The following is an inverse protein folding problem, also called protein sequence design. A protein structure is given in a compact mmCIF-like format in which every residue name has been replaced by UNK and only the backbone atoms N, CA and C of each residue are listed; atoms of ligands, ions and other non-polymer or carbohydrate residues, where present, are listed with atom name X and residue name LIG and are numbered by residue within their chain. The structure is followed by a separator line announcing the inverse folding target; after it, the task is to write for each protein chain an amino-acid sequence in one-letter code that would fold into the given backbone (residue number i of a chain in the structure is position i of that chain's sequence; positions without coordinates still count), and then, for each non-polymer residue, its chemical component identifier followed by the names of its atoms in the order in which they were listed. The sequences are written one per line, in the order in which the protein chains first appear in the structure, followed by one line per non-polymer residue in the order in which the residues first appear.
data_IF_044474923135
#
_entry.id   IF_044474923135
#
_cell.length_a   1.000
_cell.length_b   1.000
_cell.length_c   1.000
_cell.angle_alpha   90.00
_cell.angle_beta   90.00
_cell.angle_gamma   90.00
#
_symmetry.space_group_name_H-M   'P 1'
#
loop_
_entity.id
_entity.type
_entity.pdbx_description
1 polymer ?
#
# COMPACT_ATOMS: atom_id res chain seq x y z
N UNK A 1 24.54 -26.13 -14.91
CA UNK A 1 23.30 -27.05 -14.77
C UNK A 1 22.14 -26.74 -15.06
N UNK A 2 21.37 -27.23 -15.92
CA UNK A 2 20.10 -27.20 -16.28
C UNK A 2 18.95 -27.80 -15.75
N UNK A 3 18.46 -26.64 -14.66
CA UNK A 3 17.60 -27.63 -14.07
C UNK A 3 16.02 -27.65 -15.36
N UNK A 4 16.12 -29.17 -15.32
CA UNK A 4 15.00 -29.80 -16.16
C UNK A 4 14.10 -29.36 -15.08
N UNK A 5 12.82 -28.36 -15.51
CA UNK A 5 11.52 -28.19 -14.92
C UNK A 5 10.74 -29.36 -15.52
N UNK A 6 10.53 -30.55 -14.59
CA UNK A 6 9.61 -31.75 -14.57
C UNK A 6 7.82 -31.02 -14.96
N UNK A 7 7.92 -30.77 -16.31
CA UNK A 7 6.27 -30.50 -16.71
C UNK A 7 5.67 -31.24 -15.51
N UNK A 8 4.74 -30.68 -14.78
CA UNK A 8 4.32 -30.84 -13.05
C UNK A 8 3.02 -30.84 -14.14
N UNK A 9 2.01 -31.84 -14.16
CA UNK A 9 0.31 -32.66 -14.63
C UNK A 9 -0.18 -31.43 -13.84
N UNK A 10 -1.29 -30.32 -15.18
CA UNK A 10 -1.90 -29.60 -15.22
C UNK A 10 -2.16 -29.36 -14.25
N UNK A 11 -2.18 -28.74 -12.97
CA UNK A 11 -3.33 -28.87 -11.84
C UNK A 11 -4.39 -28.24 -11.85
N UNK A 12 -5.49 -28.90 -12.30
CA UNK A 12 -7.20 -28.46 -12.35
C UNK A 12 -7.66 -27.82 -10.91
N UNK A 13 -8.19 -27.04 -10.76
CA UNK A 13 -8.51 -25.78 -9.74
C UNK A 13 -9.87 -26.43 -9.96
N UNK A 14 -10.50 -26.80 -8.85
CA UNK A 14 -11.97 -26.47 -7.98
C UNK A 14 -12.73 -25.46 -7.63
N UNK A 15 -13.13 -24.29 -8.66
CA UNK A 15 -13.29 -22.96 -7.97
C UNK A 15 -15.09 -22.65 -7.80
N UNK A 16 -15.24 -22.59 -6.48
CA UNK A 16 -16.28 -22.25 -6.32
C UNK A 16 -16.92 -21.15 -6.60
N UNK A 17 -18.43 -20.80 -7.34
CA UNK A 17 -19.12 -19.68 -7.81
C UNK A 17 -20.14 -19.15 -6.84
N UNK A 18 -20.32 -18.29 -6.18
CA UNK A 18 -21.48 -18.01 -5.70
C UNK A 18 -21.79 -16.78 -6.40
N UNK A 19 -23.11 -16.33 -6.48
CA UNK A 19 -23.46 -15.23 -7.53
C UNK A 19 -24.38 -14.38 -6.46
N UNK A 20 -24.44 -13.19 -6.61
CA UNK A 20 -25.69 -11.92 -6.13
C UNK A 20 -25.49 -11.18 -7.16
N UNK A 21 -27.05 -10.49 -7.28
CA UNK A 21 -27.53 -9.94 -8.48
C UNK A 21 -27.76 -8.73 -7.41
N UNK A 22 -27.23 -7.12 -7.22
CA UNK A 22 -27.24 -6.62 -6.56
C UNK A 22 -28.15 -5.48 -7.07
N UNK A 23 -28.59 -5.60 -8.38
CA UNK A 23 -30.10 -5.15 -9.18
C UNK A 23 -31.10 -5.72 -8.43
N UNK A 24 -31.49 -6.75 -7.58
CA UNK A 24 -32.81 -7.28 -7.04
C UNK A 24 -32.90 -6.35 -6.08
N UNK A 25 -34.17 -6.14 -5.20
CA UNK A 25 -34.62 -5.76 -4.35
C UNK A 25 -33.97 -6.21 -2.85
N UNK A 26 -33.67 -7.22 -3.13
CA UNK A 26 -33.37 -7.85 -1.80
C UNK A 26 -32.01 -8.96 -1.94
N UNK A 27 -30.53 -8.27 -2.46
CA UNK A 27 -29.99 -9.34 -3.10
C UNK A 27 -29.45 -10.40 -2.47
N UNK A 28 -28.46 -11.80 -3.14
CA UNK A 28 -28.31 -12.68 -1.79
C UNK A 28 -26.91 -12.35 -1.09
N UNK A 29 -27.07 -12.51 0.04
CA UNK A 29 -25.12 -12.52 0.59
C UNK A 29 -25.01 -14.27 0.77
N UNK A 30 -25.22 -15.35 0.33
CA UNK A 30 -25.03 -16.16 0.27
C UNK A 30 -23.65 -16.17 -0.01
N UNK A 31 -22.80 -17.03 0.59
CA UNK A 31 -21.59 -17.87 0.26
C UNK A 31 -21.42 -19.06 -0.36
N UNK A 32 -23.08 -19.29 -0.25
CA UNK A 32 -22.62 -21.07 -0.69
C UNK A 32 -22.55 -20.98 -2.46
N UNK A 33 -21.97 -22.29 -3.17
CA UNK A 33 -21.87 -22.09 -4.66
C UNK A 33 -22.72 -22.63 -5.57
N UNK A 34 -23.01 -21.84 -5.74
CA UNK A 34 -24.16 -22.01 -7.23
C UNK A 34 -23.92 -22.68 -8.18
N UNK A 35 -22.44 -22.62 -8.19
CA UNK A 35 -21.68 -23.50 -9.50
C UNK A 35 -20.22 -23.48 -9.16
N UNK A 36 -19.81 -24.87 -9.70
CA UNK A 36 -18.04 -25.07 -9.64
C UNK A 36 -17.22 -25.32 -11.28
N UNK A 37 -16.79 -24.32 -10.92
CA UNK A 37 -15.69 -24.45 -12.71
C UNK A 37 -14.30 -25.71 -12.24
N UNK A 38 -14.26 -26.66 -12.94
CA UNK A 38 -13.73 -27.90 -12.59
C UNK A 38 -12.69 -28.15 -14.06
N UNK A 39 -13.17 -27.31 -14.61
CA UNK A 39 -11.82 -27.36 -16.30
C UNK A 39 -11.03 -26.50 -16.17
N UNK A 40 -9.91 -26.60 -16.43
CA UNK A 40 -8.79 -25.56 -17.15
C UNK A 40 -8.79 -24.76 -17.74
N UNK A 41 -9.95 -24.58 -18.49
CA UNK A 41 -10.77 -23.42 -19.60
C UNK A 41 -12.24 -23.93 -20.05
N UNK A 42 -12.63 -22.77 -20.25
CA UNK A 42 -14.16 -22.53 -21.15
C UNK A 42 -14.94 -23.21 -20.12
N UNK A 43 -15.18 -23.35 -18.99
CA UNK A 43 -15.99 -23.52 -18.10
C UNK A 43 -17.48 -22.32 -17.93
N UNK A 44 -18.60 -22.80 -18.25
CA UNK A 44 -19.53 -21.86 -18.62
C UNK A 44 -20.92 -21.93 -17.62
N UNK A 45 -21.03 -20.91 -17.03
CA UNK A 45 -22.22 -20.53 -16.25
C UNK A 45 -23.48 -19.55 -16.53
N UNK A 46 -24.48 -19.92 -16.37
CA UNK A 46 -25.55 -18.91 -16.77
C UNK A 46 -26.27 -17.93 -15.65
N UNK A 47 -25.69 -16.65 -15.55
CA UNK A 47 -26.05 -15.49 -14.90
C UNK A 47 -27.72 -15.02 -15.33
N UNK A 48 -28.39 -14.07 -14.72
CA UNK A 48 -30.08 -13.93 -14.97
C UNK A 48 -29.51 -12.98 -15.89
N UNK A 49 -30.19 -12.93 -17.40
CA UNK A 49 -30.17 -12.25 -18.04
C UNK A 49 -30.59 -10.87 -17.67
N UNK A 50 -30.00 -9.74 -18.38
CA UNK A 50 -30.43 -8.06 -17.80
C UNK A 50 -30.21 -8.07 -16.89
N UNK A 51 -29.67 -8.82 -15.85
CA UNK A 51 -29.14 -8.21 -14.21
C UNK A 51 -27.82 -7.83 -14.20
N UNK A 52 -27.35 -7.09 -13.30
CA UNK A 52 -26.04 -7.13 -12.49
C UNK A 52 -25.88 -8.05 -11.63
N UNK A 53 -24.71 -8.54 -11.87
CA UNK A 53 -24.18 -9.69 -11.13
C UNK A 53 -22.90 -8.98 -10.50
N UNK A 54 -22.69 -9.93 -9.50
CA UNK A 54 -21.34 -9.48 -8.63
C UNK A 54 -21.16 -11.39 -7.99
N UNK A 55 -19.92 -11.83 -8.42
CA UNK A 55 -19.35 -12.78 -8.23
C UNK A 55 -18.23 -13.23 -7.04
N UNK A 56 -18.14 -14.45 -6.50
CA UNK A 56 -17.34 -14.36 -5.09
C UNK A 56 -17.78 -13.97 -3.78
N UNK A 57 -18.82 -13.79 -3.13
CA UNK A 57 -19.55 -13.29 -2.27
C UNK A 57 -19.33 -13.33 -1.25
N UNK A 58 -18.83 -11.71 -1.14
CA UNK A 58 -18.02 -11.47 0.33
C UNK A 58 -16.47 -12.50 0.54
N UNK A 59 -16.31 -12.38 -0.85
CA UNK A 59 -14.79 -12.76 -0.95
C UNK A 59 -14.52 -14.24 -0.61
N UNK A 60 -15.61 -14.98 0.02
CA UNK A 60 -15.40 -16.24 0.17
C UNK A 60 -14.60 -17.38 -0.68
N UNK A 61 -14.30 -17.15 -1.35
CA UNK A 61 -13.16 -18.14 -2.66
C UNK A 61 -11.85 -17.21 -3.22
N UNK A 62 -10.64 -17.95 -2.70
CA UNK A 62 -9.47 -16.97 -3.36
C UNK A 62 -8.85 -17.14 -4.67
N UNK A 63 -10.01 -16.48 -5.32
CA UNK A 63 -9.58 -15.94 -6.76
C UNK A 63 -10.25 -14.53 -7.15
N UNK A 64 -9.69 -13.76 -7.92
CA UNK A 64 -10.32 -12.96 -8.26
C UNK A 64 -11.05 -12.98 -9.73
N UNK A 65 -11.83 -11.92 -9.83
CA UNK A 65 -13.14 -11.64 -10.48
C UNK A 65 -12.82 -10.83 -11.83
N UNK A 66 -12.51 -11.09 -12.86
CA UNK A 66 -13.10 -9.82 -14.08
C UNK A 66 -14.39 -9.62 -14.49
N UNK A 67 -14.72 -8.82 -15.03
CA UNK A 67 -16.16 -8.60 -15.06
C UNK A 67 -16.03 -7.96 -16.97
N UNK A 68 -17.18 -8.07 -17.59
CA UNK A 68 -17.04 -7.02 -18.85
C UNK A 68 -17.67 -5.94 -18.59
N UNK A 69 -17.29 -4.68 -19.33
CA UNK A 69 -17.14 -3.43 -19.13
C UNK A 69 -18.59 -2.93 -18.95
N UNK A 70 -19.58 -3.71 -19.20
CA UNK A 70 -21.20 -3.25 -19.47
C UNK A 70 -21.00 -3.75 -17.80
N UNK A 71 -20.97 -4.71 -16.89
CA UNK A 71 -21.08 -4.89 -15.76
C UNK A 71 -20.32 -4.18 -14.46
N UNK A 72 -18.98 -3.59 -15.35
CA UNK A 72 -18.32 -3.05 -14.45
C UNK A 72 -19.17 -1.52 -14.51
N UNK A 73 -19.86 -0.61 -15.49
CA UNK A 73 -19.92 -0.03 -15.07
C UNK A 73 -21.56 0.20 -14.53
N UNK A 74 -22.08 -1.29 -14.70
CA UNK A 74 -23.62 -1.22 -13.91
C UNK A 74 -23.33 -1.12 -12.27
N UNK A 75 -21.69 -2.23 -11.92
CA UNK A 75 -21.48 -2.22 -10.53
C UNK A 75 -21.52 -0.48 -10.21
N UNK A 76 -20.21 0.20 -10.87
CA UNK A 76 -20.22 1.75 -10.61
C UNK A 76 -21.35 2.38 -10.25
N UNK A 77 -22.02 2.39 -11.04
CA UNK A 77 -23.46 3.09 -11.19
C UNK A 77 -24.02 2.76 -9.88
N UNK A 78 -24.28 1.62 -9.11
CA UNK A 78 -25.08 0.85 -8.29
C UNK A 78 -24.02 1.47 -7.00
N UNK A 79 -23.01 1.54 -6.85
CA UNK A 79 -22.03 2.13 -5.82
C UNK A 79 -22.52 3.59 -5.75
N UNK A 80 -22.04 4.17 -7.03
CA UNK A 80 -22.22 6.05 -6.65
C UNK A 80 -23.83 6.19 -6.00
N UNK A 81 -24.89 5.31 -6.23
CA UNK A 81 -26.08 5.72 -6.37
C UNK A 81 -26.39 5.36 -4.12
N UNK A 82 -25.15 5.19 -3.69
CA UNK A 82 -25.16 5.16 -2.55
C UNK A 82 -25.96 3.68 -1.81
N UNK A 83 -25.77 2.51 -2.69
CA UNK A 83 -26.07 1.07 -2.30
C UNK A 83 -25.34 0.35 -1.70
N UNK A 84 -24.63 1.33 -0.50
CA UNK A 84 -24.34 -0.01 0.50
C UNK A 84 -25.16 -1.20 1.21
N UNK A 85 -26.78 -0.72 1.17
CA UNK A 85 -27.56 -1.88 1.47
C UNK A 85 -27.38 -3.11 0.41
N UNK A 86 -26.83 -2.55 -0.78
CA UNK A 86 -26.94 -3.75 -1.48
C UNK A 86 -25.47 -4.39 -1.79
N UNK A 87 -24.46 -3.75 -1.76
CA UNK A 87 -23.14 -4.55 -1.66
C UNK A 87 -22.20 -4.52 -0.48
N UNK A 88 -22.46 -5.26 0.02
CA UNK A 88 -21.54 -5.36 1.62
C UNK A 88 -20.08 -5.04 1.62
N UNK A 89 -20.12 -4.29 2.77
CA UNK A 89 -18.35 -3.71 2.97
C UNK A 89 -17.12 -4.75 2.40
N UNK A 90 -17.54 -5.84 2.59
CA UNK A 90 -16.31 -6.80 2.04
C UNK A 90 -16.42 -6.94 0.32
N UNK A 91 -17.48 -7.02 -0.14
CA UNK A 91 -17.65 -6.98 -1.30
C UNK A 91 -17.44 -5.42 -2.00
N UNK A 92 -17.66 -4.43 -1.54
CA UNK A 92 -17.14 -3.44 -2.38
C UNK A 92 -15.48 -3.24 -2.18
N UNK A 93 -14.78 -4.22 -1.17
CA UNK A 93 -13.36 -3.81 -0.96
C UNK A 93 -12.88 -5.31 -2.01
N UNK A 94 -13.85 -6.14 -2.61
CA UNK A 94 -13.81 -6.88 -3.27
C UNK A 94 -13.34 -6.37 -4.85
N UNK A 95 -14.44 -5.28 -5.29
CA UNK A 95 -14.61 -4.49 -6.58
C UNK A 95 -13.34 -3.89 -6.78
N UNK A 96 -13.24 -3.39 -5.71
CA UNK A 96 -11.94 -2.41 -5.67
C UNK A 96 -10.65 -3.18 -6.07
N UNK A 97 -10.16 -4.10 -5.17
CA UNK A 97 -8.65 -4.73 -5.40
C UNK A 97 -9.42 -5.19 -6.93
N UNK A 98 -9.98 -6.33 -7.14
CA UNK A 98 -10.23 -6.75 -8.28
C UNK A 98 -9.67 -6.13 -9.51
N UNK A 99 -10.81 -4.53 -9.72
CA UNK A 99 -10.41 -3.72 -10.97
C UNK A 99 -9.06 -2.98 -11.00
N UNK A 100 -8.72 -2.75 -9.85
CA UNK A 100 -7.46 -2.27 -9.45
C UNK A 100 -6.24 -2.11 -10.13
N UNK A 101 -6.21 -4.14 -9.66
CA UNK A 101 -5.13 -5.24 -10.29
C UNK A 101 -5.33 -5.76 -11.40
N UNK A 102 -6.45 -6.18 -12.12
CA UNK A 102 -7.09 -6.24 -13.74
C UNK A 102 -6.52 -5.35 -14.65
N UNK A 103 -6.63 -3.65 -13.84
CA UNK A 103 -6.01 -2.52 -14.29
C UNK A 103 -4.76 -2.61 -14.83
N UNK A 104 -3.94 -2.71 -13.32
CA UNK A 104 -2.40 -3.16 -13.30
C UNK A 104 -1.94 -4.21 -14.30
N UNK A 105 -2.96 -5.46 -14.19
CA UNK A 105 -2.42 -6.47 -15.50
C UNK A 105 -2.76 -6.37 -16.79
N UNK A 106 -3.30 -4.85 -17.39
CA UNK A 106 -3.77 -4.51 -18.06
C UNK A 106 -5.20 -5.11 -19.18
N UNK A 107 -5.83 -5.76 -18.37
CA UNK A 107 -7.20 -6.62 -18.61
C UNK A 107 -8.35 -6.05 -18.41
N UNK A 108 -7.98 -4.84 -17.75
CA UNK A 108 -8.97 -3.72 -17.78
C UNK A 108 -8.54 -2.48 -18.06
N UNK A 109 -9.43 -1.53 -18.19
CA UNK A 109 -8.72 -0.15 -18.69
C UNK A 109 -8.89 0.82 -17.37
N UNK A 110 -7.33 1.38 -16.92
CA UNK A 110 -7.74 2.29 -15.96
C UNK A 110 -8.76 3.36 -15.64
N UNK A 111 -9.05 3.75 -16.65
CA UNK A 111 -10.29 4.66 -16.62
C UNK A 111 -11.83 4.28 -16.04
N UNK A 112 -11.74 2.77 -16.58
CA UNK A 112 -12.80 1.86 -15.80
C UNK A 112 -12.69 1.80 -14.74
N UNK A 113 -11.08 1.51 -14.21
CA UNK A 113 -11.13 1.17 -12.58
C UNK A 113 -11.01 2.68 -11.89
N UNK A 114 -10.34 3.48 -12.58
CA UNK A 114 -10.95 4.70 -11.56
C UNK A 114 -12.02 5.38 -11.77
N UNK A 115 -13.13 5.63 -12.42
CA UNK A 115 -14.38 5.69 -11.82
C UNK A 115 -14.92 4.73 -11.10
N UNK A 116 -14.73 3.79 -11.21
CA UNK A 116 -15.37 2.89 -9.95
C UNK A 116 -15.08 3.35 -8.47
N UNK A 117 -13.24 3.54 -8.40
CA UNK A 117 -12.94 4.10 -7.36
C UNK A 117 -13.62 5.79 -6.98
N UNK A 118 -14.04 6.23 -7.39
CA UNK A 118 -14.78 7.61 -7.37
C UNK A 118 -15.77 7.91 -6.46
N UNK A 119 -16.47 6.66 -6.41
CA UNK A 119 -17.25 6.23 -5.17
C UNK A 119 -17.06 6.56 -4.07
N UNK A 120 -15.48 6.07 -3.35
CA UNK A 120 -15.52 6.25 -2.44
C UNK A 120 -15.52 7.78 -1.27
N UNK A 121 -15.95 8.88 -2.40
CA UNK A 121 -16.08 9.62 -1.92
C UNK A 121 -17.41 9.85 -1.06
N UNK A 122 -17.87 8.96 -1.26
CA UNK A 122 -19.26 8.50 -0.02
C UNK A 122 -19.22 7.44 0.61
N UNK A 123 -18.12 6.79 0.93
CA UNK A 123 -17.92 5.50 1.18
C UNK A 123 -17.57 5.62 3.01
N UNK A 124 -17.67 5.18 3.73
CA UNK A 124 -17.82 5.22 5.20
C UNK A 124 -16.94 4.39 6.16
N UNK A 125 -17.27 2.68 5.11
CA UNK A 125 -16.55 1.84 5.67
C UNK A 125 -15.26 1.77 5.52
N UNK A 126 -14.27 1.18 6.87
CA UNK A 126 -13.01 0.87 6.19
C UNK A 126 -12.24 0.06 5.46
N UNK A 127 -12.96 -0.99 5.55
CA UNK A 127 -12.26 -1.98 4.11
C UNK A 127 -12.30 -1.49 3.05
N UNK A 128 -13.44 -0.95 1.98
CA UNK A 128 -13.01 -0.32 1.03
C UNK A 128 -11.94 0.28 0.79
N UNK A 129 -12.05 1.49 1.87
CA UNK A 129 -11.27 2.12 1.53
C UNK A 129 -9.37 1.55 2.11
N UNK A 130 -9.09 0.79 2.79
CA UNK A 130 -7.75 -0.17 3.10
C UNK A 130 -7.83 -1.08 1.74
N UNK A 131 -8.43 -1.58 0.52
CA UNK A 131 -8.02 -2.20 -0.39
C UNK A 131 -7.70 -0.86 -1.42
N UNK A 132 -8.84 0.19 -1.86
CA UNK A 132 -8.08 1.11 -3.00
C UNK A 132 -6.85 1.68 -1.99
N UNK A 133 -6.31 1.84 -1.14
CA UNK A 133 -5.20 3.12 -0.80
C UNK A 133 -4.26 1.71 -1.07
N UNK A 134 -4.39 0.49 -0.11
CA UNK A 134 -3.31 -0.28 -0.76
C UNK A 134 -2.75 -0.43 -2.35
N UNK A 135 -3.84 -0.73 -2.95
CA UNK A 135 -3.67 -0.96 -4.15
C UNK A 135 -3.39 0.22 -5.02
N UNK A 136 -3.88 1.65 -4.84
CA UNK A 136 -3.46 2.78 -5.64
C UNK A 136 -2.08 3.15 -4.97
N UNK A 137 -1.87 3.12 -3.81
CA UNK A 137 -0.02 2.59 -3.38
C UNK A 137 1.09 2.30 -4.64
N UNK A 138 0.49 0.92 -5.24
CA UNK A 138 1.21 0.33 -6.51
C UNK A 138 1.03 1.96 -7.56
N UNK A 139 0.01 2.22 -7.80
CA UNK A 139 0.26 3.57 -9.11
C UNK A 139 1.13 4.76 -8.54
N UNK A 140 0.70 4.95 -7.60
CA UNK A 140 1.18 6.31 -6.89
C UNK A 140 2.91 6.08 -6.80
N UNK A 141 3.23 5.02 -6.71
CA UNK A 141 4.82 5.10 -6.01
C UNK A 141 5.46 4.82 -7.60
N UNK A 142 4.96 4.65 -8.85
CA UNK A 142 5.13 4.43 -10.19
C UNK A 142 4.99 5.56 -10.86
N UNK A 143 4.59 6.80 -10.58
CA UNK A 143 3.94 7.61 -11.08
C UNK A 143 5.43 8.58 -11.49
N UNK A 144 5.52 9.47 -12.58
CA UNK A 144 6.60 10.29 -13.00
C UNK A 144 6.50 11.35 -11.79
N UNK A 145 7.99 12.23 -11.31
CA UNK A 145 8.25 12.95 -10.64
C UNK A 145 7.86 14.24 -11.79
N UNK A 146 6.89 14.04 -12.61
CA UNK A 146 6.82 15.41 -12.89
C UNK A 146 5.54 16.21 -12.34
N UNK A 147 5.43 17.55 -11.99
CA UNK A 147 4.83 18.19 -11.05
C UNK A 147 3.62 18.14 -11.73
N UNK A 148 3.24 18.62 -13.03
CA UNK A 148 2.40 18.01 -13.50
C UNK A 148 0.68 16.69 -13.16
N UNK A 149 1.61 15.60 -12.90
CA UNK A 149 1.17 14.43 -12.62
C UNK A 149 0.65 14.39 -11.26
N UNK A 150 1.89 14.71 -10.51
CA UNK A 150 1.50 15.18 -9.28
C UNK A 150 0.76 15.97 -8.29
N UNK A 151 0.55 17.04 -9.36
CA UNK A 151 -0.91 17.38 -9.08
C UNK A 151 -2.19 16.98 -9.27
N UNK A 152 -2.46 16.30 -10.82
CA UNK A 152 -3.59 15.63 -10.56
C UNK A 152 -3.81 14.71 -9.77
N UNK A 153 -2.96 13.63 -8.90
CA UNK A 153 -2.93 12.70 -8.22
C UNK A 153 -3.50 13.14 -6.95
N UNK A 154 -2.62 14.24 -6.43
CA UNK A 154 -2.94 15.30 -5.46
C UNK A 154 -4.70 15.25 -5.46
N UNK A 155 -4.85 16.34 -6.40
CA UNK A 155 -6.19 16.48 -6.62
C UNK A 155 -7.35 15.37 -6.72
N UNK A 156 -7.12 14.61 -7.41
CA UNK A 156 -7.71 12.98 -7.18
C UNK A 156 -8.04 12.68 -5.92
N UNK A 157 -6.66 12.39 -5.27
CA UNK A 157 -6.49 11.20 -3.65
C UNK A 157 -7.66 12.76 -2.78
N UNK A 158 -7.00 14.09 -2.93
CA UNK A 158 -8.08 14.83 -2.31
C UNK A 158 -9.69 14.77 -2.55
N UNK A 159 -9.83 14.75 -4.05
CA UNK A 159 -11.46 14.55 -3.87
C UNK A 159 -12.30 13.46 -3.49
N UNK A 160 -11.47 12.72 -3.53
CA UNK A 160 -12.20 10.80 -2.83
C UNK A 160 -11.52 11.22 -0.98
N UNK A 161 -10.73 11.39 -0.87
CA UNK A 161 -9.99 11.13 0.77
C UNK A 161 -10.70 12.76 1.35
N UNK A 162 -10.51 13.77 0.62
CA UNK A 162 -11.01 14.89 1.55
C UNK A 162 -12.21 14.58 2.52
N UNK A 163 -13.53 14.31 2.45
CA UNK A 163 -14.64 14.92 3.32
C UNK A 163 -14.26 13.59 4.34
N UNK A 164 -13.99 12.18 3.57
CA UNK A 164 -13.71 11.17 4.99
C UNK A 164 -12.31 11.78 5.77
N UNK A 165 -11.40 12.44 5.83
CA UNK A 165 -9.95 12.77 6.27
C UNK A 165 -10.64 14.08 7.18
N UNK A 166 -11.56 15.00 6.65
CA UNK A 166 -12.56 15.74 7.59
C UNK A 166 -13.42 15.48 8.49
N UNK A 167 -14.41 14.02 8.06
CA UNK A 167 -15.14 13.41 9.57
C UNK A 167 -14.27 13.05 10.39
N UNK A 168 -12.65 12.28 10.18
CA UNK A 168 -12.40 11.74 10.81
C UNK A 168 -11.52 12.38 11.66
N UNK A 169 -11.12 13.51 11.47
CA UNK A 169 -9.83 14.94 12.03
C UNK A 169 -8.94 14.49 12.01
N UNK A 170 -7.43 14.52 12.45
CA UNK A 170 -6.20 14.75 12.74
C UNK A 170 -5.77 13.82 13.81
N UNK A 171 -7.09 14.08 15.24
CA UNK A 171 -6.29 13.63 16.37
C UNK A 171 -7.39 12.72 16.64
N UNK A 172 -7.04 11.70 17.34
CA UNK A 172 -8.18 10.80 17.83
C UNK A 172 -9.15 11.71 18.87
N UNK A 173 -10.77 10.74 19.03
CA UNK A 173 -11.51 11.34 19.96
C UNK A 173 -12.13 10.14 20.98
N UNK A 174 -12.31 10.92 22.17
CA UNK A 174 -13.15 9.88 23.31
C UNK A 174 -14.29 9.01 22.23
N UNK A 175 -14.93 9.45 21.12
CA UNK A 175 -15.78 8.60 20.79
C UNK A 175 -15.51 7.63 19.36
N UNK A 176 -14.22 7.61 19.28
CA UNK A 176 -13.80 6.74 18.31
C UNK A 176 -14.38 4.81 18.58
N UNK A 177 -14.50 4.85 17.74
CA UNK A 177 -14.39 2.90 18.01
C UNK A 177 -13.30 2.80 16.62
N UNK A 178 -12.77 1.14 17.06
CA UNK A 178 -11.53 0.70 16.79
C UNK A 178 -10.90 1.12 15.21
N UNK A 179 -12.88 1.08 13.98
CA UNK A 179 -12.09 1.22 12.56
C UNK A 179 -11.83 2.57 12.20
N UNK A 180 -12.46 3.44 13.31
CA UNK A 180 -12.38 5.10 13.13
C UNK A 180 -10.81 5.41 13.34
N UNK A 181 -10.25 4.73 14.01
CA UNK A 181 -8.47 4.90 14.70
C UNK A 181 -7.91 4.68 13.69
N UNK A 182 -8.23 3.45 13.25
CA UNK A 182 -7.31 2.92 12.18
C UNK A 182 -7.90 3.47 10.71
N UNK A 183 -9.37 3.86 10.41
CA UNK A 183 -9.57 5.01 9.36
C UNK A 183 -8.77 6.39 9.35
N UNK A 184 -8.85 7.12 10.13
CA UNK A 184 -7.67 8.00 10.37
C UNK A 184 -6.38 7.86 10.37
N UNK A 185 -6.06 7.29 10.93
CA UNK A 185 -4.46 6.86 10.82
C UNK A 185 -4.04 6.86 9.01
N UNK A 186 -5.05 5.99 8.32
CA UNK A 186 -4.88 5.46 6.62
C UNK A 186 -5.54 6.70 5.71
N UNK A 187 -6.47 7.45 6.37
CA UNK A 187 -6.44 8.63 5.76
C UNK A 187 -5.36 9.78 5.83
N UNK A 188 -4.78 10.38 7.23
CA UNK A 188 -3.63 11.09 7.35
C UNK A 188 -2.38 10.46 6.85
N UNK A 189 -2.30 9.49 6.70
CA UNK A 189 -1.12 8.64 6.11
C UNK A 189 -1.09 9.26 4.73
N UNK A 190 -2.24 8.98 3.99
CA UNK A 190 -2.47 9.30 2.57
C UNK A 190 -2.68 11.09 2.04
N UNK A 191 -3.49 11.68 3.02
CA UNK A 191 -3.52 13.04 2.96
C UNK A 191 -2.08 14.15 3.00
N UNK A 192 -1.30 13.46 4.03
CA UNK A 192 -0.35 14.00 4.50
C UNK A 192 0.90 13.55 3.29
N UNK A 193 0.85 12.48 2.70
CA UNK A 193 1.63 11.91 1.58
C UNK A 193 1.41 12.49 -0.03
N UNK A 194 -0.19 13.22 0.10
CA UNK A 194 -0.16 14.21 -1.28
C UNK A 194 0.09 15.24 -1.41
N UNK A 195 0.48 15.77 0.23
CA UNK A 195 0.91 17.01 0.12
C UNK A 195 -0.20 18.11 0.80
N UNK A 196 -1.39 17.16 1.23
CA UNK A 196 -2.97 18.23 1.45
C UNK A 196 -2.10 19.06 2.42
N UNK A 197 -2.34 20.79 2.36
CA UNK A 197 -1.82 21.39 3.26
C UNK A 197 -2.66 21.35 5.03
N UNK A 198 -3.69 21.06 5.20
CA UNK A 198 -4.22 21.01 6.68
C UNK A 198 -3.48 19.69 7.14
N UNK A 199 -3.21 18.68 6.69
CA UNK A 199 -2.80 17.07 6.80
C UNK A 199 -0.96 17.96 7.55
N UNK A 200 -0.69 18.24 6.43
CA UNK A 200 0.97 18.86 6.40
C UNK A 200 1.12 19.76 8.01
N UNK A 201 0.04 20.95 8.34
CA UNK A 201 0.35 21.96 9.38
C UNK A 201 -0.14 20.96 10.32
N UNK A 202 -0.86 19.96 10.64
CA UNK A 202 -1.47 19.57 11.84
C UNK A 202 -0.12 18.32 11.92
N UNK A 203 0.53 17.64 10.75
CA UNK A 203 1.20 16.81 11.28
C UNK A 203 2.71 17.87 11.70
N UNK A 204 2.93 18.71 11.52
CA UNK A 204 4.02 19.73 11.48
C UNK A 204 4.10 20.15 13.02
N UNK A 205 3.07 20.66 13.39
CA UNK A 205 2.44 21.27 14.90
C UNK A 205 2.74 20.30 16.08
N UNK A 206 2.34 18.73 15.67
CA UNK A 206 2.50 17.97 16.30
C UNK A 206 4.20 17.06 16.66
N UNK A 207 4.50 17.48 15.47
CA UNK A 207 6.23 16.87 15.46
C UNK A 207 6.65 18.12 15.89
N UNK A 208 6.63 19.57 15.66
CA UNK A 208 7.15 20.56 16.75
C UNK A 208 7.36 20.40 18.20
N UNK A 209 5.74 19.23 18.80
CA UNK A 209 5.92 19.36 19.91
C UNK A 209 7.07 18.21 20.34
N UNK A 210 6.88 17.01 19.82
CA UNK A 210 8.01 15.70 19.71
C UNK A 210 9.28 16.14 20.24
N UNK A 211 9.89 17.27 19.16
CA UNK A 211 11.01 18.13 18.89
C UNK A 211 11.18 18.49 20.60
N UNK A 212 10.22 18.81 21.29
CA UNK A 212 10.06 19.59 22.58
C UNK A 212 9.91 18.59 23.84
N UNK A 213 9.54 17.56 23.60
CA UNK A 213 10.28 15.90 24.14
C UNK A 213 8.81 16.23 24.79
N UNK A 214 7.55 16.44 24.29
CA UNK A 214 6.20 16.22 24.31
C UNK A 214 5.51 15.23 24.31
N UNK A 215 4.75 14.35 24.29
CA UNK A 215 4.21 13.29 23.95
C UNK A 215 3.16 13.37 22.88
N UNK A 216 3.08 12.19 21.85
CA UNK A 216 2.33 12.08 21.02
C UNK A 216 1.51 11.14 21.18
N UNK A 217 -0.03 10.98 20.49
CA UNK A 217 -0.38 9.88 20.86
C UNK A 217 -0.42 8.45 19.95
N UNK A 218 0.43 7.33 20.48
CA UNK A 218 0.24 6.52 19.74
C UNK A 218 -0.45 6.27 18.37
N UNK A 219 -1.37 6.86 18.32
CA UNK A 219 -2.48 6.35 17.12
C UNK A 219 -1.69 7.24 15.95
N UNK A 220 -1.13 8.26 15.73
CA UNK A 220 -0.90 9.18 15.09
C UNK A 220 0.78 9.42 15.13
N UNK A 221 1.36 8.64 15.81
CA UNK A 221 2.94 8.98 15.78
C UNK A 221 3.60 8.73 14.19
N UNK A 222 3.06 7.71 13.80
CA UNK A 222 3.69 7.23 12.60
C UNK A 222 3.59 8.07 11.36
N UNK A 223 2.51 8.89 11.64
CA UNK A 223 2.03 10.16 10.07
C UNK A 223 3.04 11.18 10.92
N UNK A 224 2.87 11.48 11.85
CA UNK A 224 3.77 13.00 12.67
C UNK A 224 5.35 12.67 12.34
N UNK A 225 5.34 11.56 12.48
CA UNK A 225 7.43 11.30 12.84
C UNK A 225 7.53 11.59 11.06
N UNK A 226 7.06 10.48 10.13
CA UNK A 226 7.19 10.12 8.89
C UNK A 226 6.95 11.65 7.83
N UNK A 227 6.03 12.78 8.61
CA UNK A 227 5.99 13.66 7.97
C UNK A 227 6.68 14.57 8.69
N UNK A 228 6.95 14.03 9.94
CA UNK A 228 8.30 15.67 9.83
C UNK A 228 9.16 15.76 9.34
N UNK A 229 10.11 14.20 9.39
CA UNK A 229 11.10 14.11 8.76
C UNK A 229 11.17 13.87 7.24
N UNK A 230 10.15 13.90 7.02
CA UNK A 230 9.84 13.77 5.19
C UNK A 230 9.69 15.49 4.56
N UNK A 231 8.99 16.50 5.58
CA UNK A 231 9.07 17.91 5.42
C UNK A 231 10.39 18.59 6.26
N UNK A 232 10.97 17.96 7.19
CA UNK A 232 11.55 18.97 8.04
C UNK A 232 13.23 19.14 7.70
N UNK A 233 14.15 19.48 8.31
CA UNK A 233 15.46 19.42 8.62
C UNK A 233 16.33 18.28 8.65
N UNK A 234 17.83 18.50 8.29
CA UNK A 234 18.34 17.37 8.65
C UNK A 234 19.34 17.41 10.11
N UNK A 235 18.92 18.58 10.78
CA UNK A 235 18.81 18.51 12.31
C UNK A 235 17.59 17.83 13.31
N UNK A 236 16.54 17.88 12.56
CA UNK A 236 15.13 17.51 12.62
C UNK A 236 15.12 15.68 12.66
N UNK A 237 16.42 15.27 11.75
CA UNK A 237 16.89 13.74 11.21
C UNK A 237 17.99 13.57 11.96
N UNK A 238 18.63 14.29 12.67
CA UNK A 238 19.76 13.85 13.74
C UNK A 238 19.24 13.52 14.92
N UNK A 239 18.15 14.90 15.33
CA UNK A 239 17.32 14.41 16.54
C UNK A 239 17.02 13.40 17.00
N UNK A 240 15.78 13.05 15.98
CA UNK A 240 15.43 11.37 16.01
C UNK A 240 16.08 10.40 15.79
N UNK A 241 17.50 10.42 15.12
CA UNK A 241 18.69 9.55 15.38
C UNK A 241 18.91 9.75 16.78
N UNK A 242 19.14 10.63 17.07
CA UNK A 242 19.36 10.17 18.98
C UNK A 242 18.24 9.38 19.73
N UNK A 243 16.92 10.02 19.45
CA UNK A 243 15.81 9.22 20.44
C UNK A 243 15.75 7.79 19.81
N UNK A 244 16.29 7.36 18.70
CA UNK A 244 15.95 5.89 17.98
C UNK A 244 17.13 4.88 18.83
N UNK A 245 18.60 5.77 18.71
CA UNK A 245 19.33 4.83 19.54
C UNK A 245 19.38 4.76 21.15
N UNK A 246 18.39 5.79 21.97
CA UNK A 246 17.58 5.54 23.24
C UNK A 246 16.47 4.74 23.44
N UNK A 247 15.87 4.39 22.30
CA UNK A 247 15.02 3.75 22.66
C UNK A 247 15.11 2.00 22.83
N UNK A 248 14.30 1.18 23.28
CA UNK A 248 14.57 -0.28 23.60
C UNK A 248 13.11 -0.88 23.33
N UNK A 249 12.02 -0.07 23.25
CA UNK A 249 10.61 -0.75 23.14
C UNK A 249 10.46 -0.99 21.40
N UNK A 250 10.40 -2.43 20.81
CA UNK A 250 10.96 -2.97 19.41
C UNK A 250 9.90 -2.35 18.28
N UNK A 251 8.64 -2.26 19.09
CA UNK A 251 7.49 -1.39 18.25
C UNK A 251 8.08 -0.22 17.90
N UNK A 252 8.61 0.72 18.78
CA UNK A 252 8.88 2.33 18.29
C UNK A 252 10.50 2.39 17.96
N UNK A 253 11.16 1.39 18.06
CA UNK A 253 12.33 1.29 17.27
C UNK A 253 11.84 1.39 15.75
N UNK A 254 10.89 -0.20 15.26
CA UNK A 254 10.55 -0.30 14.46
C UNK A 254 9.89 0.82 13.67
N UNK A 255 9.13 1.83 14.02
CA UNK A 255 8.22 3.15 14.23
C UNK A 255 9.63 4.06 13.39
N UNK A 256 10.73 4.81 14.43
CA UNK A 256 11.36 5.28 14.42
C UNK A 256 12.20 4.92 12.77
N UNK A 257 12.66 3.41 12.96
CA UNK A 257 13.47 3.14 11.19
C UNK A 257 11.96 3.75 10.21
N UNK A 258 10.95 3.58 10.04
CA UNK A 258 10.32 4.06 8.80
C UNK A 258 10.48 5.43 9.04
N UNK A 259 10.06 6.52 10.24
CA UNK A 259 10.21 7.81 10.25
C UNK A 259 11.55 8.24 9.33
N UNK A 260 12.73 7.87 9.79
CA UNK A 260 14.04 7.90 9.38
C UNK A 260 14.20 7.66 7.95
N UNK A 261 13.47 7.11 7.68
CA UNK A 261 14.00 6.85 5.95
C UNK A 261 12.60 7.39 5.05
N UNK A 262 12.02 8.37 5.89
CA UNK A 262 10.91 9.06 5.42
C UNK A 262 11.98 10.41 4.61
N UNK A 263 12.71 10.76 4.73
CA UNK A 263 13.74 11.63 4.47
C UNK A 263 13.40 11.48 2.32
N UNK A 264 13.92 13.06 2.31
CA UNK A 264 14.03 13.32 0.36
C UNK A 264 15.14 14.03 0.73
N UNK A 265 16.33 14.12 1.49
CA UNK A 265 17.43 14.82 1.14
C UNK A 265 18.18 13.64 0.78
N UNK A 266 18.97 13.53 -0.32
CA UNK A 266 19.99 12.91 -0.68
C UNK A 266 21.26 12.24 0.28
N UNK A 267 21.54 13.51 0.98
CA UNK A 267 22.88 13.17 1.86
C UNK A 267 22.37 12.37 2.96
N UNK A 268 21.08 12.85 3.74
CA UNK A 268 20.54 12.14 4.69
C UNK A 268 20.30 10.94 4.30
N UNK A 269 19.33 10.57 3.68
CA UNK A 269 19.61 9.07 2.41
C UNK A 269 20.87 7.95 2.69
N UNK A 270 21.83 9.15 2.13
CA UNK A 270 23.19 8.65 2.23
C UNK A 270 23.58 7.73 3.40
N UNK A 271 23.57 8.93 4.33
CA UNK A 271 23.89 8.99 6.04
C UNK A 271 23.51 7.59 6.59
N UNK A 272 21.91 7.29 6.09
CA UNK A 272 21.78 6.49 6.90
C UNK A 272 21.89 5.09 6.13
N UNK A 273 21.71 4.95 4.70
CA UNK A 273 22.48 3.54 4.23
C UNK A 273 23.76 3.35 5.01
N UNK A 274 24.54 4.24 5.05
CA UNK A 274 25.95 4.02 5.96
C UNK A 274 25.50 3.50 6.96
N UNK A 275 24.82 4.11 7.80
CA UNK A 275 24.61 3.59 9.02
C UNK A 275 24.72 2.08 9.00
N UNK A 276 23.76 1.16 8.33
CA UNK A 276 23.44 0.01 7.99
C UNK A 276 24.73 -0.61 8.44
N UNK A 277 25.65 -0.06 8.01
CA UNK A 277 27.23 -0.88 8.10
C UNK A 277 27.61 -1.47 9.26
N UNK A 278 26.66 -0.03 10.30
CA UNK A 278 27.15 0.27 12.25
C UNK A 278 26.47 -1.01 12.92
N UNK A 279 27.05 -1.76 13.47
CA UNK A 279 26.50 -2.45 13.94
C UNK A 279 25.82 -2.21 15.37
N UNK A 280 26.45 -1.08 16.28
CA UNK A 280 26.09 -0.82 17.12
C UNK A 280 24.83 0.44 17.24
N UNK A 281 24.58 0.50 16.05
CA UNK A 281 23.46 1.84 15.80
C UNK A 281 22.47 0.70 15.01
N UNK A 282 22.58 0.18 14.12
CA UNK A 282 21.67 -0.40 13.33
C UNK A 282 21.81 -2.44 13.37
N UNK A 283 20.58 -2.59 14.52
CA UNK A 283 21.02 -4.09 14.42
C UNK A 283 20.61 -4.65 13.14
N UNK A 284 21.37 -5.87 12.91
CA UNK A 284 21.66 -7.17 11.68
C UNK A 284 19.82 -7.05 11.15
N UNK A 285 19.29 -7.64 12.25
CA UNK A 285 17.37 -7.85 12.12
C UNK A 285 17.02 -6.69 11.80
N UNK A 286 17.83 -5.67 11.62
CA UNK A 286 16.49 -4.00 11.23
C UNK A 286 16.84 -3.52 10.13
N UNK A 287 18.05 -3.89 9.54
CA UNK A 287 18.54 -3.38 8.14
C UNK A 287 17.41 -3.81 7.02
N UNK A 288 17.10 -4.45 7.21
CA UNK A 288 15.90 -4.71 6.19
C UNK A 288 14.40 -4.28 5.98
N UNK A 289 14.21 -3.44 7.62
CA UNK A 289 13.31 -2.35 7.83
C UNK A 289 14.20 -1.18 7.20
N UNK A 290 14.81 -0.98 7.62
CA UNK A 290 15.62 0.26 6.52
C UNK A 290 15.49 0.60 5.38
N UNK A 291 16.46 -0.32 4.67
CA UNK A 291 16.00 -0.16 3.41
C UNK A 291 14.72 -0.57 2.31
N UNK A 292 13.61 -1.09 3.46
CA UNK A 292 12.48 -1.55 2.83
C UNK A 292 11.44 -0.33 2.88
N UNK A 293 12.17 1.00 4.07
CA UNK A 293 11.41 2.53 4.34
C UNK A 293 12.51 3.15 3.24
N UNK A 294 13.32 2.95 3.17
CA UNK A 294 14.41 3.99 1.85
C UNK A 294 13.16 3.37 0.59
N UNK A 295 14.08 2.56 0.11
CA UNK A 295 13.36 1.65 -1.35
C UNK A 295 11.46 2.04 -1.18
N UNK A 296 10.48 1.94 0.09
CA UNK A 296 9.29 3.00 -0.21
C UNK A 296 8.81 4.27 -0.10
N UNK A 297 10.07 5.56 -0.50
CA UNK A 297 10.03 6.77 -0.90
C UNK A 297 10.34 6.59 -1.95
N UNK A 298 9.92 7.61 -3.04
CA UNK A 298 10.06 7.82 -4.57
C UNK A 298 11.51 8.17 -5.12
N UNK A 299 12.26 8.95 -3.85
CA UNK A 299 13.23 9.38 -3.84
C UNK A 299 14.37 8.27 -3.68
N UNK A 300 13.88 8.06 -2.70
CA UNK A 300 14.98 6.71 -1.83
C UNK A 300 15.37 5.74 -2.98
N UNK A 301 14.60 5.39 -3.21
CA UNK A 301 14.82 4.12 -4.25
C UNK A 301 16.39 4.29 -4.93
N UNK A 302 16.47 5.38 -5.64
CA UNK A 302 16.97 5.74 -6.63
C UNK A 302 18.86 5.59 -6.25
N UNK A 303 18.59 6.58 -4.81
CA UNK A 303 20.07 6.83 -4.41
C UNK A 303 20.36 5.56 -3.39
N UNK A 304 19.15 4.80 -2.68
CA UNK A 304 19.42 3.14 -2.31
C UNK A 304 20.15 2.07 -3.74
N UNK A 305 19.64 2.05 -4.57
CA UNK A 305 20.36 1.60 -6.08
C UNK A 305 21.49 1.88 -6.07
N UNK A 306 21.91 3.11 -6.20
CA UNK A 306 23.31 3.59 -6.56
C UNK A 306 24.47 3.15 -5.43
N UNK A 307 24.00 3.14 -4.01
CA UNK A 307 24.51 3.37 -3.19
C UNK A 307 25.07 1.69 -2.47
N UNK A 308 23.99 0.67 -2.96
CA UNK A 308 23.73 -0.72 -3.09
C UNK A 308 24.80 -1.16 -4.15
N UNK A 309 25.17 -0.51 -5.44
CA UNK A 309 25.91 -0.87 -6.37
C UNK A 309 27.51 -0.54 -5.89
N UNK A 310 27.23 0.65 -5.42
CA UNK A 310 28.96 1.06 -4.89
C UNK A 310 29.74 0.69 -3.76
N UNK A 311 28.62 -0.24 -2.82
CA UNK A 311 29.09 -0.94 -1.37
C UNK A 311 28.93 -2.47 -1.61
N UNK A 312 28.64 -3.22 -2.50
CA UNK A 312 28.43 -4.20 -2.72
C UNK A 312 28.90 -5.41 -2.39
N UNK A 313 30.63 -5.14 -2.21
CA UNK A 313 31.32 -6.20 -1.25
C UNK A 313 31.40 -5.82 -0.35
N UNK A 314 31.17 -4.80 0.06
CA UNK A 314 31.06 -4.73 1.42
C UNK A 314 29.85 -5.18 2.50
N UNK A 315 28.90 -4.67 1.69
CA UNK A 315 27.41 -5.77 2.25
C UNK A 315 27.55 -7.41 1.88
N UNK A 316 28.27 -8.09 0.92
CA UNK A 316 28.40 -9.12 0.74
C UNK A 316 28.88 -9.72 1.88
N UNK A 317 30.45 -9.12 2.20
CA UNK A 317 31.13 -9.59 3.32
C UNK A 317 30.85 -9.31 4.84
N UNK A 318 29.93 -8.56 4.81
CA UNK A 318 28.90 -8.34 6.01
C UNK A 318 28.15 -9.16 6.23
N UNK A 319 26.81 -9.64 5.31
CA UNK A 319 26.20 -9.55 5.05
C UNK A 319 25.94 -11.61 4.75
N UNK A 320 26.97 -10.85 3.66
CA UNK A 320 26.88 -12.68 3.09
C UNK A 320 26.97 -14.38 3.71
N UNK A 321 27.86 -13.92 4.96
CA UNK A 321 28.72 -14.92 5.99
C UNK A 321 27.98 -15.17 7.08
N UNK A 322 26.38 -14.40 6.97
CA UNK A 322 25.97 -14.48 8.37
C UNK A 322 25.05 -15.54 8.51
N UNK A 323 25.87 -18.01 8.25
CA UNK A 323 25.20 -18.19 8.32
C UNK A 323 24.11 -18.77 10.15
N UNK A 324 24.00 -17.66 10.39
CA UNK A 324 23.36 -18.23 11.70
C UNK A 324 22.03 -17.29 12.28
N UNK A 325 21.48 -16.89 11.65
CA UNK A 325 20.67 -16.06 11.64
C UNK A 325 18.86 -16.99 11.07
N UNK A 326 18.84 -17.79 12.33
CA UNK A 326 17.18 -18.67 12.35
C UNK A 326 16.28 -17.73 11.87
N UNK A 327 15.86 -18.20 10.79
CA UNK A 327 14.53 -17.09 10.33
C UNK A 327 14.47 -16.29 9.65
N UNK A 328 15.88 -15.55 8.83
CA UNK A 328 16.25 -14.53 7.72
C UNK A 328 16.90 -14.99 6.84
N UNK A 329 16.33 -14.77 6.12
CA UNK A 329 17.04 -15.33 4.49
C UNK A 329 18.19 -13.55 4.15
N UNK A 330 19.57 -14.35 3.75
CA UNK A 330 20.35 -13.52 3.29
C UNK A 330 19.45 -12.05 2.64
N UNK A 331 20.43 -10.59 2.74
CA UNK A 331 19.89 -9.77 2.11
C UNK A 331 19.79 -10.17 0.51
N UNK A 332 20.68 -11.35 0.07
CA UNK A 332 20.21 -11.98 -1.21
C UNK A 332 18.90 -12.38 -1.51
N UNK A 333 18.14 -12.73 -0.36
CA UNK A 333 16.53 -13.00 -0.87
C UNK A 333 15.73 -11.78 -1.04
N UNK A 334 16.29 -10.08 -0.31
CA UNK A 334 15.61 -8.82 -0.02
C UNK A 334 16.07 -8.42 -1.09
N UNK A 335 16.99 -8.44 -1.76
CA UNK A 335 17.49 -7.78 -3.58
C UNK A 335 16.26 -7.81 -3.85
N UNK A 336 15.45 -8.87 -4.70
CA UNK A 336 14.47 -9.57 -5.60
C UNK A 336 13.47 -7.91 -5.31
N UNK A 337 12.70 -7.89 -3.95
CA UNK A 337 11.67 -7.19 -3.26
C UNK A 337 12.43 -5.29 -3.46
N UNK A 338 13.57 -5.15 -2.61
CA UNK A 338 14.08 -3.78 -3.05
C UNK A 338 13.97 -3.48 -4.78
N UNK A 339 14.47 -4.18 -5.79
CA UNK A 339 14.33 -4.53 -7.30
C UNK A 339 13.16 -4.32 -7.36
N UNK A 340 12.26 -4.89 -6.95
CA UNK A 340 10.48 -4.70 -7.65
C UNK A 340 9.91 -3.40 -7.68
N UNK A 341 10.79 -3.09 -6.61
CA UNK A 341 10.12 -1.62 -6.47
C UNK A 341 10.81 -0.25 -7.43
N UNK A 342 11.58 -0.88 -7.98
CA UNK A 342 12.51 0.02 -8.96
C UNK A 342 12.21 -0.35 -10.16
N UNK A 343 11.89 -1.35 -10.27
CA UNK A 343 11.75 -1.87 -12.02
C UNK A 343 11.65 -1.16 -13.31
N UNK A 344 10.59 -0.25 -12.98
CA UNK A 344 10.64 0.85 -14.22
C UNK A 344 11.79 1.80 -14.45
N UNK A 345 12.48 2.39 -13.49
CA UNK A 345 13.76 3.01 -13.47
C UNK A 345 15.41 1.99 -14.46
N UNK A 346 15.28 0.67 -13.97
CA UNK A 346 16.22 0.09 -14.41
C UNK A 346 16.14 -0.43 -15.61
N UNK A 347 14.77 -0.37 -17.06
CA UNK A 347 15.32 -0.83 -18.01
C UNK A 347 15.34 0.47 -18.51
N UNK A 348 15.25 1.44 -18.18
CA UNK A 348 15.42 3.11 -19.14
C UNK A 348 16.82 3.21 -18.93
N UNK A 349 17.93 2.83 -18.40
CA UNK A 349 19.44 2.71 -18.26
C UNK A 349 20.16 2.00 -18.72
N UNK A 350 19.88 0.32 -18.66
CA UNK A 350 20.28 -0.42 -19.46
C UNK A 350 20.14 -0.32 -20.89
N UNK A 351 19.34 0.55 -21.73
CA UNK A 351 19.05 0.88 -23.09
C UNK A 351 19.52 2.00 -23.25
N UNK A 352 20.52 2.73 -23.06
CA UNK A 352 22.14 3.59 -23.18
C UNK A 352 23.06 3.18 -22.74
#
# INVERSE_FOLDING_TARGET
MTISAEEDEPTIWQIPISISYPSDAKPSNSTLPQHWLTKETDDTFKAEAGKTYLINVDQAGYYRVNYGEENWKALTNILMLDATDKISPINRAQLIDDVLHMARTTKVNYTVALELVQYLSIEEDFLPWEAALKSLSYVYDRLDDNEETQELVQSFMISILGQRYANLEFETQDKDEHLDILGRRTASTWMCKVNYETCLTSAKAKFADFLTGKDIDPEIKDVVYQTGIRTGTKEDWHFMLEQFKKETVASEIKRFIFALAASEDEDVIQEYLQLTLDRDTIRLQDVIYVFRGIVGQRKGAVTAMTWLSDNFEDIMNDYGNADGLAGGGSISKYIPTIFSGTKNTFELKIRN
#
